data_IF_919785138387
#
_entry.id   IF_919785138387
#
_cell.length_a   1.000
_cell.length_b   1.000
_cell.length_c   1.000
_cell.angle_alpha   90.00
_cell.angle_beta   90.00
_cell.angle_gamma   90.00
#
_symmetry.space_group_name_H-M   'P 1'
#
loop_
_entity.id
_entity.type
_entity.pdbx_description
1 polymer ?
#
# COMPACT_ATOMS: atom_id res chain seq x y z
N UNK A 1 28.51 -22.04 -10.50
CA UNK A 1 28.67 -20.62 -9.23
C UNK A 1 29.87 -20.24 -8.43
N UNK A 2 30.82 -19.07 -8.92
CA UNK A 2 31.24 -18.76 -8.30
C UNK A 2 31.34 -18.43 -6.57
N UNK A 3 31.09 -18.92 -5.67
CA UNK A 3 30.84 -18.21 -4.51
C UNK A 3 31.63 -17.21 -3.94
N UNK A 4 31.33 -15.75 -4.39
CA UNK A 4 31.87 -14.38 -4.00
C UNK A 4 32.03 -14.27 -2.35
N UNK A 5 33.29 -14.75 -1.55
CA UNK A 5 33.62 -14.53 -0.10
C UNK A 5 33.50 -12.78 -0.26
N UNK A 6 32.78 -12.48 0.79
CA UNK A 6 32.56 -10.78 1.75
C UNK A 6 33.27 -11.04 2.99
N UNK A 7 34.48 -10.08 2.92
CA UNK A 7 35.19 -9.79 3.97
C UNK A 7 34.28 -8.60 4.86
N UNK A 8 33.93 -9.00 6.08
CA UNK A 8 33.12 -8.28 7.20
C UNK A 8 34.16 -7.48 7.82
N UNK A 9 35.47 -7.47 7.95
CA UNK A 9 36.64 -6.03 8.61
C UNK A 9 36.25 -6.36 9.99
N UNK A 10 35.75 -7.59 10.77
CA UNK A 10 35.54 -6.82 12.29
C UNK A 10 33.90 -6.23 12.37
N UNK A 11 32.84 -5.72 11.42
CA UNK A 11 31.56 -5.57 10.97
C UNK A 11 30.64 -7.04 11.07
N UNK A 12 29.54 -6.59 12.12
CA UNK A 12 28.64 -7.69 12.08
C UNK A 12 27.56 -7.81 11.37
N UNK A 13 26.97 -8.70 10.50
CA UNK A 13 26.32 -9.41 8.92
C UNK A 13 25.11 -10.01 9.81
N UNK A 14 24.00 -9.27 9.09
CA UNK A 14 22.57 -9.74 9.63
C UNK A 14 22.06 -9.62 8.04
N UNK A 15 20.44 -10.35 8.16
CA UNK A 15 20.08 -10.20 7.33
C UNK A 15 19.15 -9.01 7.05
N UNK A 16 18.83 -8.51 5.52
CA UNK A 16 18.11 -7.07 5.65
C UNK A 16 16.93 -7.26 6.38
N UNK A 17 16.82 -5.90 6.77
CA UNK A 17 15.13 -5.73 7.44
C UNK A 17 14.31 -5.59 6.39
N UNK A 18 13.11 -6.14 6.94
CA UNK A 18 11.78 -5.59 6.12
C UNK A 18 10.43 -4.88 6.55
N UNK A 19 10.33 -4.02 6.08
CA UNK A 19 9.08 -3.15 5.99
C UNK A 19 8.05 -3.22 5.63
N UNK A 20 7.01 -3.60 6.34
CA UNK A 20 5.66 -4.08 5.66
C UNK A 20 4.98 -3.43 5.81
N UNK A 21 4.81 -1.80 5.99
CA UNK A 21 4.44 -1.06 5.23
C UNK A 21 4.40 0.81 5.03
N UNK A 22 4.86 0.64 3.54
CA UNK A 22 5.11 1.90 3.11
C UNK A 22 4.19 1.98 2.02
N UNK A 23 4.54 3.39 1.59
CA UNK A 23 4.09 4.00 0.86
C UNK A 23 4.56 4.90 -0.47
N UNK A 24 5.48 4.28 -1.53
CA UNK A 24 6.19 4.95 -2.24
C UNK A 24 6.06 6.24 -2.33
N UNK A 25 5.04 6.75 -3.02
CA UNK A 25 4.56 8.37 -3.68
C UNK A 25 5.31 8.82 -2.44
N UNK A 26 5.35 8.74 -1.17
CA UNK A 26 5.08 8.95 0.32
C UNK A 26 6.87 9.37 1.14
N UNK A 27 7.61 10.80 0.97
CA UNK A 27 9.03 10.59 1.12
C UNK A 27 9.23 10.24 3.00
N UNK A 28 7.91 10.35 3.42
CA UNK A 28 7.90 10.09 5.02
C UNK A 28 8.34 11.41 5.66
N UNK A 29 8.80 12.55 5.05
CA UNK A 29 8.88 13.95 5.57
C UNK A 29 7.91 14.27 6.55
N UNK A 30 7.89 15.10 7.67
CA UNK A 30 6.28 16.09 7.76
C UNK A 30 6.86 17.30 6.77
N UNK A 31 5.08 17.55 6.32
CA UNK A 31 4.81 18.96 5.87
C UNK A 31 4.08 19.72 6.44
N UNK A 32 4.64 21.11 7.04
CA UNK A 32 3.43 22.21 7.31
C UNK A 32 2.61 22.22 6.67
N UNK A 33 2.42 21.99 5.64
CA UNK A 33 0.81 22.20 5.01
C UNK A 33 0.29 20.93 4.41
N UNK A 34 -1.60 21.31 5.01
CA UNK A 34 -1.94 20.06 4.31
C UNK A 34 -2.06 20.04 2.59
N UNK A 35 -1.75 18.57 1.82
CA UNK A 35 -1.50 18.27 0.70
C UNK A 35 -2.93 18.13 -0.14
N UNK A 36 -3.23 18.77 -0.79
CA UNK A 36 -4.31 18.58 -1.73
C UNK A 36 -3.94 17.50 -2.53
N UNK A 37 -4.27 16.11 -1.87
CA UNK A 37 -3.40 14.97 -2.14
C UNK A 37 -4.02 14.43 -3.51
N UNK A 38 -5.49 14.39 -3.73
CA UNK A 38 -6.36 14.10 -5.04
C UNK A 38 -6.28 14.97 -6.36
N UNK A 39 -5.46 16.11 -5.59
CA UNK A 39 -5.26 16.61 -7.22
C UNK A 39 -3.85 16.89 -7.40
N UNK A 40 -3.27 16.43 -6.54
CA UNK A 40 -1.51 15.77 -7.01
C UNK A 40 -1.90 14.62 -7.61
N UNK A 41 -2.14 13.56 -6.74
CA UNK A 41 -2.78 12.25 -7.31
C UNK A 41 -3.04 12.18 -8.99
N UNK A 42 -3.81 13.34 -9.00
CA UNK A 42 -4.79 12.98 -10.66
C UNK A 42 -3.79 13.91 -11.67
N UNK A 43 -2.64 14.84 -10.90
CA UNK A 43 -1.51 15.47 -11.80
C UNK A 43 -0.71 14.20 -12.20
N UNK A 44 -0.34 13.24 -10.94
CA UNK A 44 0.54 13.14 -11.06
C UNK A 44 0.52 11.10 -12.25
N UNK A 45 -0.52 11.03 -11.97
CA UNK A 45 -1.29 10.06 -12.88
C UNK A 45 -1.85 10.62 -14.55
N UNK A 46 -1.79 11.81 -14.74
CA UNK A 46 -2.55 12.66 -16.09
C UNK A 46 -1.92 12.24 -17.71
N UNK A 47 -0.07 12.01 -17.34
CA UNK A 47 0.55 11.47 -18.72
C UNK A 47 1.46 10.30 -18.22
N UNK A 48 1.99 9.50 -18.96
CA UNK A 48 3.07 9.24 -19.02
C UNK A 48 4.10 9.62 -18.68
N UNK A 49 4.82 10.81 -19.59
CA UNK A 49 5.88 11.73 -18.95
C UNK A 49 5.89 11.68 -17.21
N UNK A 50 4.71 11.96 -16.74
CA UNK A 50 4.40 12.77 -15.70
C UNK A 50 4.60 11.35 -14.28
N UNK A 51 3.54 10.52 -14.92
CA UNK A 51 4.08 9.01 -14.39
C UNK A 51 5.29 8.84 -14.44
N UNK A 52 6.06 9.02 -14.89
CA UNK A 52 7.65 8.64 -15.20
C UNK A 52 8.75 9.33 -14.44
N UNK A 53 8.34 10.05 -14.20
CA UNK A 53 8.59 11.77 -13.24
C UNK A 53 8.16 11.40 -11.66
N UNK A 54 7.38 10.80 -11.75
CA UNK A 54 6.47 10.55 -10.10
C UNK A 54 7.53 9.08 -9.91
N UNK A 55 7.75 8.31 -10.95
CA UNK A 55 8.23 6.70 -10.75
C UNK A 55 10.01 7.02 -10.25
N UNK A 56 10.91 7.81 -10.88
CA UNK A 56 12.04 8.29 -10.53
C UNK A 56 11.92 8.68 -9.01
N UNK A 57 10.73 9.55 -8.38
CA UNK A 57 10.54 9.66 -7.28
C UNK A 57 10.03 9.07 -5.96
N UNK A 58 9.29 7.66 -6.68
CA UNK A 58 9.17 6.09 -5.37
C UNK A 58 10.29 5.66 -5.75
N UNK A 59 11.38 5.56 -6.93
CA UNK A 59 12.15 4.88 -6.53
C UNK A 59 13.33 5.76 -5.86
N UNK A 60 13.68 7.07 -5.70
CA UNK A 60 14.38 7.43 -4.57
C UNK A 60 13.97 7.34 -3.27
N UNK A 61 12.80 7.48 -3.25
CA UNK A 61 12.48 6.98 -1.86
C UNK A 61 12.52 5.71 -1.39
N UNK A 62 12.54 4.02 -2.37
CA UNK A 62 12.43 3.05 -2.22
C UNK A 62 14.60 2.69 -1.55
N UNK A 63 14.94 3.44 -2.60
CA UNK A 63 16.51 3.98 -2.39
C UNK A 63 16.73 3.99 -0.81
N UNK A 64 15.97 4.84 -0.52
CA UNK A 64 16.32 5.80 0.81
C UNK A 64 16.46 4.33 1.76
N UNK A 65 14.91 3.33 1.53
CA UNK A 65 15.07 2.30 2.87
C UNK A 65 16.03 1.36 2.45
N UNK A 66 16.50 1.25 1.43
CA UNK A 66 17.60 0.32 0.88
C UNK A 66 18.92 0.47 1.44
N UNK A 67 19.26 1.63 1.63
CA UNK A 67 20.43 2.24 1.95
C UNK A 67 19.99 2.70 3.86
N UNK A 68 19.17 2.41 3.87
CA UNK A 68 18.92 2.55 5.74
C UNK A 68 18.95 0.99 6.24
N UNK A 69 18.86 0.27 5.06
CA UNK A 69 19.45 -1.55 5.75
C UNK A 69 17.91 -2.29 5.81
N UNK A 70 16.88 -1.61 4.84
CA UNK A 70 15.73 -2.23 4.73
C UNK A 70 15.69 -2.72 3.06
N UNK A 71 15.94 -4.05 2.86
CA UNK A 71 16.01 -4.80 1.37
C UNK A 71 14.84 -4.97 1.05
N UNK A 72 13.31 -5.42 1.79
CA UNK A 72 12.49 -5.53 1.63
C UNK A 72 11.32 -4.83 2.50
N UNK A 73 10.77 -4.35 0.90
CA UNK A 73 9.40 -3.75 1.50
C UNK A 73 8.08 -4.05 0.66
N UNK A 74 7.15 -3.74 1.36
CA UNK A 74 5.45 -4.00 1.40
C UNK A 74 4.84 -2.64 1.00
N UNK A 75 4.31 -2.20 0.09
CA UNK A 75 3.73 -1.26 -0.54
C UNK A 75 2.24 -1.68 -0.60
N UNK A 76 1.28 -0.52 0.74
CA UNK A 76 0.33 -0.62 0.59
C UNK A 76 -0.71 0.34 0.60
N UNK A 77 -0.49 0.57 -0.77
CA UNK A 77 -1.51 2.01 -1.61
C UNK A 77 -0.17 2.74 -2.00
N UNK A 78 -0.61 2.57 -3.78
CA UNK A 78 0.36 3.51 -4.42
C UNK A 78 -0.38 4.24 -5.24
N UNK A 79 0.43 5.01 -6.56
CA UNK A 79 -0.49 5.83 -7.45
C UNK A 79 -0.80 4.79 -8.87
N UNK A 80 -1.86 4.46 -8.75
CA UNK A 80 -2.26 3.76 -10.01
C UNK A 80 -1.13 2.10 -10.07
N UNK A 81 -0.57 2.44 -11.16
CA UNK A 81 0.44 1.09 -11.32
C UNK A 81 1.90 1.10 -10.89
N UNK A 82 1.86 2.06 -10.46
CA UNK A 82 3.66 2.78 -10.16
C UNK A 82 4.16 1.95 -9.34
N UNK A 83 3.81 1.76 -8.43
CA UNK A 83 4.71 0.05 -7.29
C UNK A 83 5.33 -1.14 -8.29
N UNK A 84 3.84 -1.52 -8.29
CA UNK A 84 4.27 -3.05 -10.18
C UNK A 84 5.34 -2.43 -10.85
N UNK A 85 4.79 -1.32 -11.54
CA UNK A 85 5.99 -0.70 -12.64
C UNK A 85 7.27 -0.42 -11.87
N UNK A 86 7.81 -0.19 -10.52
CA UNK A 86 9.00 -0.34 -10.14
C UNK A 86 9.49 -1.34 -9.91
N UNK A 87 8.60 -2.27 -9.00
CA UNK A 87 9.26 -3.79 -8.56
C UNK A 87 9.97 -3.94 -10.15
N UNK A 88 8.87 -4.04 -10.98
CA UNK A 88 8.94 -5.03 -12.19
C UNK A 88 10.52 -4.77 -13.05
N UNK A 89 10.92 -3.05 -12.92
CA UNK A 89 12.04 -2.42 -13.23
C UNK A 89 13.22 -3.07 -12.47
N UNK A 90 13.15 -2.73 -10.61
CA UNK A 90 14.06 -3.89 -9.94
C UNK A 90 14.08 -5.04 -10.26
N UNK A 91 13.44 -5.81 -10.86
CA UNK A 91 13.76 -7.11 -11.15
C UNK A 91 14.44 -7.73 -12.28
N UNK A 92 14.12 -6.64 -13.31
CA UNK A 92 14.90 -6.44 -14.60
C UNK A 92 16.41 -5.98 -14.19
N UNK A 93 16.98 -5.49 -13.34
CA UNK A 93 18.12 -5.47 -12.92
C UNK A 93 18.29 -3.76 -12.48
N UNK A 94 17.38 -2.66 -12.34
CA UNK A 94 17.31 -1.78 -11.63
C UNK A 94 18.16 -1.97 -9.85
N UNK A 95 18.69 -0.94 -9.47
CA UNK A 95 18.95 -1.21 -8.32
C UNK A 95 17.87 -0.93 -7.35
N UNK A 96 17.45 -1.64 -6.14
CA UNK A 96 16.56 -1.42 -5.43
C UNK A 96 16.25 -2.47 -4.46
N UNK A 97 15.19 -2.25 -2.87
CA UNK A 97 14.82 -3.04 -2.34
C UNK A 97 13.80 -3.83 -3.17
N UNK A 98 13.46 -5.12 -2.15
CA UNK A 98 12.34 -5.90 -3.26
C UNK A 98 11.22 -5.44 -2.76
N UNK A 99 10.76 -5.03 -3.75
CA UNK A 99 8.72 -4.69 -3.75
C UNK A 99 7.93 -5.53 -3.35
N UNK A 100 7.03 -6.29 -2.84
CA UNK A 100 5.73 -6.35 -2.94
C UNK A 100 4.51 -5.10 -2.91
N UNK A 101 4.04 -5.25 -4.10
CA UNK A 101 3.15 -4.13 -4.65
C UNK A 101 1.38 -4.25 -4.33
N UNK A 102 1.42 -3.68 -3.80
CA UNK A 102 -0.65 -3.06 -3.94
C UNK A 102 -1.00 -2.38 -4.76
N UNK A 103 -0.51 -1.82 -5.68
CA UNK A 103 -0.81 -0.60 -6.33
C UNK A 103 -1.93 0.36 -5.39
N UNK A 104 -3.36 0.31 -5.98
CA UNK A 104 -3.73 1.25 -5.24
C UNK A 104 -4.93 0.90 -4.37
N UNK A 105 -4.89 1.35 -3.31
CA UNK A 105 -5.97 0.49 -2.25
C UNK A 105 -7.00 1.08 -3.15
N UNK A 106 -8.40 0.49 -2.36
CA UNK A 106 -9.77 0.20 -2.28
C UNK A 106 -10.42 0.43 -1.13
N UNK A 107 -11.19 1.38 -1.40
CA UNK A 107 -11.64 2.73 -0.10
C UNK A 107 -13.38 2.67 -0.73
N UNK A 108 -14.41 3.05 0.17
CA UNK A 108 -15.52 3.66 -0.03
C UNK A 108 -15.62 5.40 -0.06
N UNK A 109 -17.02 5.93 -0.77
CA UNK A 109 -16.93 6.96 -0.46
C UNK A 109 -16.44 7.34 0.91
N UNK A 110 -16.09 8.75 0.71
CA UNK A 110 -15.75 9.56 1.95
C UNK A 110 -14.50 8.71 2.71
N UNK A 111 -13.61 7.09 2.43
CA UNK A 111 -12.76 6.33 3.06
C UNK A 111 -11.64 7.26 3.58
N UNK A 112 -10.82 6.67 3.68
CA UNK A 112 -9.35 7.10 4.12
C UNK A 112 -8.56 7.04 2.92
N UNK A 113 -8.02 8.26 2.68
CA UNK A 113 -7.14 8.53 1.78
C UNK A 113 -7.86 8.41 0.06
N UNK A 114 -9.00 8.57 0.24
CA UNK A 114 -10.03 8.56 -1.17
C UNK A 114 -9.41 10.21 -2.03
N UNK A 115 -9.19 9.19 -3.82
CA UNK A 115 -8.86 9.71 -4.39
C UNK A 115 -7.57 9.85 -4.33
N UNK A 116 -6.88 9.55 -3.60
CA UNK A 116 -5.24 9.70 -3.65
C UNK A 116 -4.60 8.15 -3.67
N UNK A 117 -3.99 8.00 -2.72
CA UNK A 117 -3.46 6.25 -2.89
C UNK A 117 -4.60 5.57 -2.59
N UNK A 118 -6.05 5.74 -2.61
CA UNK A 118 -7.25 5.22 -2.67
C UNK A 118 -8.55 5.17 -3.60
N UNK A 119 -8.54 4.56 -4.57
CA UNK A 119 -9.59 4.50 -5.56
C UNK A 119 -10.61 3.61 -4.73
N UNK A 120 -12.22 5.00 -5.16
CA UNK A 120 -13.39 4.81 -4.36
C UNK A 120 -14.37 4.16 -5.17
N UNK A 121 -14.81 2.82 -4.24
CA UNK A 121 -15.67 1.49 -4.64
C UNK A 121 -17.11 2.26 -4.32
N UNK A 122 -18.17 2.28 -4.81
CA UNK A 122 -19.11 2.97 -4.41
C UNK A 122 -20.52 1.54 -4.15
N UNK A 123 -19.86 0.32 -4.98
CA UNK A 123 -20.97 -0.96 -4.54
C UNK A 123 -19.95 -2.07 -4.03
N UNK A 124 -20.36 -3.37 -3.91
CA UNK A 124 -19.44 -4.30 -4.08
C UNK A 124 -19.51 -4.63 -4.95
N UNK A 125 -19.93 -4.49 -6.05
CA UNK A 125 -19.87 -4.82 -7.39
C UNK A 125 -18.15 -4.29 -8.26
N UNK A 126 -18.56 -2.80 -7.99
CA UNK A 126 -17.44 -2.25 -8.11
C UNK A 126 -15.98 -2.04 -7.46
N UNK A 127 -16.26 -2.81 -6.30
CA UNK A 127 -14.93 -3.17 -5.05
C UNK A 127 -14.06 -4.29 -5.76
N UNK A 128 -15.31 -5.85 -6.25
CA UNK A 128 -14.41 -6.53 -6.85
C UNK A 128 -14.09 -6.38 -8.17
N UNK A 129 -14.79 -5.56 -8.98
CA UNK A 129 -14.24 -5.63 -10.00
C UNK A 129 -12.82 -4.87 -9.92
N UNK A 130 -12.40 -4.05 -9.32
CA UNK A 130 -10.95 -3.62 -8.93
C UNK A 130 -10.02 -4.30 -8.13
N UNK A 131 -10.23 -5.25 -7.61
CA UNK A 131 -9.82 -6.32 -7.05
C UNK A 131 -9.43 -7.42 -8.24
N UNK A 132 -9.99 -7.48 -9.27
CA UNK A 132 -9.91 -8.11 -10.20
C UNK A 132 -8.92 -7.18 -11.35
N UNK A 133 -9.58 -6.40 -11.18
CA UNK A 133 -8.26 -5.03 -11.98
C UNK A 133 -6.58 -5.68 -11.47
N UNK A 134 -6.68 -5.28 -10.23
CA UNK A 134 -5.34 -4.95 -9.42
C UNK A 134 -4.39 -6.83 -9.68
N UNK A 135 -5.58 -8.11 -9.61
CA UNK A 135 -5.37 -8.92 -9.74
C UNK A 135 -4.60 -8.94 -11.38
N UNK A 136 -5.13 -8.39 -12.26
CA UNK A 136 -4.53 -8.33 -13.94
C UNK A 136 -3.62 -7.56 -13.91
N UNK A 137 -3.04 -7.06 -13.40
CA UNK A 137 -1.68 -5.86 -12.88
C UNK A 137 -0.30 -6.93 -12.23
N UNK A 138 -0.81 -8.75 -11.64
CA UNK A 138 0.16 -8.61 -11.00
C UNK A 138 0.33 -8.49 -9.83
N UNK A 139 -0.06 -7.81 -8.96
CA UNK A 139 -0.45 -7.40 -7.57
C UNK A 139 0.52 -8.08 -6.39
N UNK A 140 1.27 -8.17 -5.90
CA UNK A 140 1.41 -9.32 -4.75
C UNK A 140 0.55 -9.41 -3.58
N UNK A 141 -0.97 -8.14 -3.64
CA UNK A 141 -1.26 -8.26 -2.37
C UNK A 141 -2.51 -7.35 -2.64
N UNK A 142 -3.76 -7.14 -2.10
CA UNK A 142 -4.83 -6.47 -2.11
C UNK A 142 -5.08 -5.33 -1.01
N UNK A 143 -5.01 -4.52 -1.22
CA UNK A 143 -4.88 -2.93 -0.11
C UNK A 143 -6.81 -2.48 0.31
N UNK A 144 -7.11 -3.14 1.32
CA UNK A 144 -8.49 -2.36 1.69
C UNK A 144 -8.06 -1.31 2.57
N UNK A 145 -8.92 -0.16 3.24
CA UNK A 145 -9.57 0.98 3.67
C UNK A 145 -10.68 0.52 4.20
N UNK A 146 -11.00 0.14 5.53
CA UNK A 146 -11.75 -0.11 5.99
C UNK A 146 -12.45 0.55 6.95
N UNK A 147 -11.61 1.59 7.72
CA UNK A 147 -11.59 2.41 8.67
C UNK A 147 -11.38 3.65 7.83
N UNK A 148 -12.31 4.62 8.47
CA UNK A 148 -11.51 6.32 9.08
C UNK A 148 -9.60 6.17 8.81
N UNK A 149 -8.78 7.54 8.84
CA UNK A 149 -7.91 7.31 9.52
C UNK A 149 -7.51 8.49 10.45
N UNK A 150 -6.12 8.50 11.17
CA UNK A 150 -6.26 9.78 11.57
C UNK A 150 -5.71 10.95 10.56
N UNK A 151 -5.96 11.20 9.50
CA UNK A 151 -5.85 11.45 9.04
C UNK A 151 -7.47 12.62 8.49
N UNK A 152 -8.51 11.68 8.02
CA UNK A 152 -9.86 12.03 8.00
C UNK A 152 -10.68 11.93 9.28
N UNK A 153 -9.66 11.99 10.27
CA UNK A 153 -11.33 11.94 11.39
C UNK A 153 -11.30 13.75 11.84
N UNK A 154 -12.61 13.72 12.00
CA UNK A 154 -13.00 15.11 12.18
C UNK A 154 -12.56 16.10 14.12
N UNK A 155 -12.77 15.24 14.52
CA UNK A 155 -11.97 14.53 15.83
C UNK A 155 -10.34 14.44 15.93
N UNK A 156 -9.52 15.81 16.55
CA UNK A 156 -7.93 14.88 17.18
C UNK A 156 -8.64 13.98 17.84
N UNK A 157 -7.95 12.71 17.96
CA UNK A 157 -7.50 11.44 18.91
C UNK A 157 -8.89 10.64 18.47
N UNK A 158 -9.81 10.69 17.78
CA UNK A 158 -11.23 9.88 17.41
C UNK A 158 -10.47 8.78 16.68
N UNK A 159 -11.01 7.38 17.04
CA UNK A 159 -10.60 6.48 16.45
C UNK A 159 -11.64 6.29 15.12
N UNK A 160 -10.95 5.10 14.34
CA UNK A 160 -10.94 5.33 13.25
C UNK A 160 -13.14 4.97 12.67
N UNK A 161 -13.73 5.66 11.87
CA UNK A 161 -14.77 5.07 11.71
C UNK A 161 -15.14 3.77 10.96
N UNK A 162 -15.76 2.88 11.12
CA UNK A 162 -16.15 1.58 9.93
C UNK A 162 -16.85 2.04 9.13
N UNK A 163 -16.44 1.87 7.81
CA UNK A 163 -16.71 2.70 6.81
C UNK A 163 -17.15 1.84 5.64
N UNK A 164 -16.22 0.89 5.50
CA UNK A 164 -16.49 -0.50 4.70
C UNK A 164 -17.06 -1.46 5.28
N UNK A 165 -18.75 -1.23 4.60
CA UNK A 165 -19.08 -2.96 5.13
C UNK A 165 -18.82 -4.32 5.22
N UNK A 166 -19.12 -5.09 5.86
CA UNK A 166 -18.85 -5.96 5.96
C UNK A 166 -18.95 -7.23 4.72
N UNK A 167 -20.20 -6.66 4.41
CA UNK A 167 -20.54 -7.63 2.81
C UNK A 167 -19.30 -6.93 1.81
N UNK A 168 -19.29 -6.35 1.25
CA UNK A 168 -18.28 -5.80 1.00
C UNK A 168 -16.84 -6.11 1.54
N UNK A 169 -16.43 -6.05 2.24
CA UNK A 169 -15.13 -6.78 3.09
C UNK A 169 -14.77 -8.31 2.58
N UNK A 170 -15.76 -8.65 2.68
CA UNK A 170 -16.01 -10.39 2.40
C UNK A 170 -15.60 -10.76 0.86
N UNK A 171 -16.47 -10.02 0.18
CA UNK A 171 -16.54 -9.99 -1.22
C UNK A 171 -15.31 -9.54 -1.95
N UNK A 172 -14.58 -8.76 -1.62
CA UNK A 172 -13.18 -8.43 -1.66
C UNK A 172 -12.08 -9.35 -1.70
N UNK A 173 -12.29 -10.03 -0.05
CA UNK A 173 -11.30 -10.88 0.23
C UNK A 173 -11.87 -12.51 -0.38
N UNK A 174 -12.70 -12.85 -0.63
CA UNK A 174 -13.25 -14.02 -1.48
C UNK A 174 -12.41 -13.56 -3.16
N UNK A 175 -12.84 -12.60 -3.47
CA UNK A 175 -12.29 -12.17 -4.85
C UNK A 175 -10.55 -12.26 -4.88
N UNK A 176 -9.94 -11.65 -3.80
CA UNK A 176 -8.82 -11.61 -4.13
C UNK A 176 -7.96 -13.28 -3.67
N UNK A 177 -8.27 -13.81 -2.76
CA UNK A 177 -8.47 -14.92 -2.99
C UNK A 177 -8.56 -16.15 -3.61
N UNK A 178 -9.33 -16.04 -4.57
CA UNK A 178 -9.46 -16.90 -5.81
C UNK A 178 -8.35 -16.62 -6.56
N UNK A 179 -7.79 -15.58 -6.19
CA UNK A 179 -6.47 -14.90 -7.08
C UNK A 179 -5.16 -15.49 -6.50
N UNK A 180 -5.30 -16.36 -5.13
CA UNK A 180 -4.00 -16.29 -4.09
C UNK A 180 -3.53 -15.26 -3.27
N UNK A 181 -4.21 -14.06 -3.77
CA UNK A 181 -3.45 -12.77 -3.16
C UNK A 181 -3.86 -12.25 -2.06
N UNK A 182 -3.27 -12.17 -0.97
CA UNK A 182 -3.43 -11.93 0.64
C UNK A 182 -4.28 -10.66 0.83
N UNK A 183 -4.66 -10.29 1.54
CA UNK A 183 -5.68 -8.79 1.88
C UNK A 183 -5.70 -8.17 3.11
N UNK A 184 -4.47 -7.16 2.66
CA UNK A 184 -4.19 -5.90 3.82
C UNK A 184 -5.18 -5.00 4.27
N UNK A 185 -5.26 -4.48 5.11
CA UNK A 185 -6.54 -3.67 5.77
C UNK A 185 -5.81 -2.60 6.56
N UNK A 186 -6.38 -1.50 5.85
CA UNK A 186 -5.70 -0.19 7.23
C UNK A 186 -7.22 -0.32 8.22
N UNK A 187 -6.94 -0.27 9.58
CA UNK A 187 -8.34 -0.52 10.59
C UNK A 187 -7.34 0.16 11.60
N UNK A 188 -8.36 1.35 12.24
CA UNK A 188 -7.68 1.80 13.55
C UNK A 188 -9.30 1.89 14.53
N UNK A 189 -9.99 0.71 14.61
CA UNK A 189 -11.50 1.00 15.31
C UNK A 189 -11.45 -0.51 15.56
N UNK A 190 -11.72 -0.93 17.43
CA UNK A 190 -11.97 -2.20 17.73
C UNK A 190 -13.35 -2.92 16.62
N UNK A 191 -14.49 -2.40 16.18
CA UNK A 191 -14.98 -3.05 15.13
C UNK A 191 -14.68 -3.14 13.88
N UNK A 192 -13.78 -1.99 13.24
CA UNK A 192 -12.80 -2.40 12.11
C UNK A 192 -11.90 -3.88 12.23
N UNK A 193 -11.55 -3.59 13.35
CA UNK A 193 -10.79 -4.96 13.43
C UNK A 193 -11.06 -6.35 13.89
N UNK A 194 -12.20 -6.26 14.06
CA UNK A 194 -13.87 -7.69 14.11
C UNK A 194 -14.02 -7.36 12.44
N UNK A 195 -14.77 -6.07 11.91
CA UNK A 195 -14.88 -6.43 10.65
C UNK A 195 -14.26 -7.48 9.69
N UNK A 196 -12.66 -7.01 9.78
CA UNK A 196 -11.52 -7.30 9.16
C UNK A 196 -11.37 -8.48 9.53
N UNK A 197 -11.38 -8.94 10.62
CA UNK A 197 -11.29 -10.49 10.81
C UNK A 197 -12.29 -11.39 10.74
N UNK A 198 -13.38 -11.04 10.47
CA UNK A 198 -14.59 -12.33 10.55
C UNK A 198 -15.16 -12.21 8.61
N UNK A 199 -14.42 -11.35 8.36
CA UNK A 199 -14.12 -11.09 6.56
C UNK A 199 -13.38 -11.57 5.92
N UNK A 200 -12.15 -12.39 6.37
CA UNK A 200 -10.97 -13.07 5.64
C UNK A 200 -9.35 -11.83 5.73
N UNK A 201 -9.61 -10.84 6.22
CA UNK A 201 -8.45 -10.23 5.60
C UNK A 201 -7.22 -10.62 6.85
N UNK A 202 -6.21 -11.11 5.98
CA UNK A 202 -5.41 -11.90 5.94
C UNK A 202 -3.85 -11.10 7.13
N UNK A 203 -4.08 -9.84 6.88
CA UNK A 203 -3.03 -8.79 7.46
C UNK A 203 -3.51 -7.16 8.05
N UNK A 204 -3.79 -6.81 9.07
CA UNK A 204 -4.44 -6.04 9.80
C UNK A 204 -3.27 -4.26 10.08
N UNK A 205 -3.23 -4.03 9.24
CA UNK A 205 -2.53 -2.58 9.32
C UNK A 205 -2.98 -1.36 10.52
N UNK A 206 -2.03 -1.00 11.75
CA UNK A 206 -2.23 -0.33 12.65
C UNK A 206 -3.47 -0.68 13.75
N UNK A 207 -3.83 -1.43 13.53
CA UNK A 207 -4.97 -2.08 14.54
C UNK A 207 -5.28 -1.20 15.90
N UNK A 208 -6.42 -2.01 16.54
CA UNK A 208 -6.46 -1.20 17.47
C UNK A 208 -6.87 -2.09 18.93
N UNK A 209 -6.55 -1.48 19.82
CA UNK A 209 -7.08 -2.75 21.41
C UNK A 209 -8.59 -2.74 21.17
N UNK A 210 -8.73 -4.31 21.37
CA UNK A 210 -10.53 -4.95 21.09
C UNK A 210 -10.84 -4.52 22.68
#
# INVERSE_FOLDING_TARGET
MRKKAMFANGKYVMPGLINLHVHLPAGGKPKNKPLKAEKLAKFALSNELIKSVVLKMCHAYAMQDLLSGVTTVRAVGGLGDLDTRLRDKIEEGMDGPRILAADYAICVPNGHMAGSVSRVASSVDEAVAMVEDLASHNVDLIKLMITGGVMDAKVKGEPGILMMKPDMIKACCDAAHKHNLPVAAHVQSPDGVRAAVRNGVDTIEHGSVL
#
